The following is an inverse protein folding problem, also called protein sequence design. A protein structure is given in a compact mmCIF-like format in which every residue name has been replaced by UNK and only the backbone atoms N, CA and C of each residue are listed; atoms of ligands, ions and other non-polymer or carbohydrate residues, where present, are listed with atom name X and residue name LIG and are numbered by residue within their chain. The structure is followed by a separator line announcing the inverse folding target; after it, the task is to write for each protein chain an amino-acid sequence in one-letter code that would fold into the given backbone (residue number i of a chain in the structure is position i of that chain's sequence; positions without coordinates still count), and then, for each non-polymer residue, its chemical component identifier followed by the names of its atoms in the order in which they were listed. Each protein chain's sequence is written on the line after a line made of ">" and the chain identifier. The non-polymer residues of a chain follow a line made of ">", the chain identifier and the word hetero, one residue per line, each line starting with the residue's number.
data_IF_629943718327
#
_entry.id   IF_629943718327
#
_cell.length_a   1.000
_cell.length_b   1.000
_cell.length_c   1.000
_cell.angle_alpha   90.00
_cell.angle_beta   90.00
_cell.angle_gamma   90.00
#
_symmetry.space_group_name_H-M   'P 1'
#
loop_
_entity.id
_entity.type
_entity.pdbx_description
1 polymer ?
#
# COMPACT_ATOMS: atom_id res chain seq x y z
N UNK A 1 -15.73 15.42 -24.33
CA UNK A 1 -16.65 14.58 -23.84
C UNK A 1 -16.01 13.16 -22.31
N UNK A 2 -16.69 13.84 -21.44
CA UNK A 2 -16.15 12.94 -20.18
C UNK A 2 -16.89 11.98 -19.69
N UNK A 3 -17.85 11.02 -20.39
CA UNK A 3 -18.78 10.36 -19.74
C UNK A 3 -18.00 8.97 -19.95
N UNK A 4 -18.30 8.39 -18.53
CA UNK A 4 -18.02 7.06 -18.05
C UNK A 4 -18.72 5.77 -19.17
N UNK A 5 -17.69 4.98 -19.79
CA UNK A 5 -18.56 3.93 -21.30
C UNK A 5 -18.92 3.19 -20.23
N UNK A 6 -20.47 2.62 -20.76
CA UNK A 6 -21.12 1.10 -20.32
C UNK A 6 -20.06 0.34 -19.95
N UNK A 7 -19.12 -0.30 -20.85
CA UNK A 7 -18.60 -1.66 -20.19
C UNK A 7 -17.91 -1.20 -18.92
N UNK A 8 -17.13 -0.03 -18.96
CA UNK A 8 -16.09 0.62 -17.80
C UNK A 8 -17.49 0.35 -16.38
N UNK A 9 -18.96 0.99 -16.33
CA UNK A 9 -19.22 1.08 -15.72
C UNK A 9 -19.96 -0.21 -15.06
N UNK A 10 -20.03 -1.31 -15.95
CA UNK A 10 -19.97 -2.87 -15.87
C UNK A 10 -19.28 -3.39 -14.73
N UNK A 11 -18.12 -3.32 -15.50
CA UNK A 11 -17.21 -3.67 -14.46
C UNK A 11 -16.96 -3.10 -13.27
N UNK A 12 -17.10 -1.98 -13.08
CA UNK A 12 -17.17 -1.10 -12.07
C UNK A 12 -18.23 -2.29 -10.53
N UNK A 13 -19.85 -1.86 -11.41
CA UNK A 13 -20.21 -2.73 -10.47
C UNK A 13 -19.84 -3.87 -9.80
N UNK A 14 -19.09 -5.12 -10.67
CA UNK A 14 -18.79 -5.97 -10.05
C UNK A 14 -17.61 -6.06 -9.60
N UNK A 15 -16.80 -4.64 -9.48
CA UNK A 15 -15.75 -4.42 -8.67
C UNK A 15 -16.04 -4.11 -7.27
N UNK A 16 -17.51 -2.82 -7.17
CA UNK A 16 -17.98 -2.58 -6.40
C UNK A 16 -18.62 -3.75 -5.42
N UNK A 17 -19.34 -5.12 -5.74
CA UNK A 17 -19.88 -6.19 -5.13
C UNK A 17 -18.35 -6.72 -4.04
N UNK A 18 -17.52 -6.73 -4.44
CA UNK A 18 -15.89 -7.47 -3.72
C UNK A 18 -15.55 -6.38 -2.58
N UNK A 19 -15.79 -5.52 -3.27
CA UNK A 19 -14.89 -4.06 -2.35
C UNK A 19 -14.42 -4.24 -1.12
N UNK A 20 -15.74 -4.97 -0.26
CA UNK A 20 -16.00 -5.25 0.74
C UNK A 20 -14.61 -6.25 1.62
N UNK A 21 -14.69 -7.10 0.47
CA UNK A 21 -13.62 -8.44 0.50
C UNK A 21 -12.32 -7.81 0.26
N UNK A 22 -12.04 -7.14 -0.58
CA UNK A 22 -10.58 -7.01 -1.30
C UNK A 22 -9.97 -5.59 -0.02
N UNK A 23 -10.94 -5.24 0.61
CA UNK A 23 -10.38 -4.27 1.92
C UNK A 23 -10.09 -4.76 3.24
N UNK A 24 -10.59 -5.87 3.19
CA UNK A 24 -10.66 -6.87 4.28
C UNK A 24 -9.17 -7.56 4.06
N UNK A 25 -8.96 -7.97 2.57
CA UNK A 25 -7.79 -8.69 2.76
C UNK A 25 -6.72 -7.59 2.35
N UNK A 26 -6.64 -6.34 2.05
CA UNK A 26 -5.60 -5.77 2.48
C UNK A 26 -5.10 -5.42 3.44
N UNK A 27 -6.61 -5.48 4.67
CA UNK A 27 -6.20 -4.87 5.95
C UNK A 27 -5.20 -5.94 6.50
N UNK A 28 -5.62 -6.61 6.35
CA UNK A 28 -4.79 -8.28 6.90
C UNK A 28 -3.68 -8.15 6.57
N UNK A 29 -2.85 -8.21 5.17
CA UNK A 29 -2.01 -7.73 4.77
C UNK A 29 -1.26 -6.35 5.51
N UNK A 30 -1.94 -5.30 5.15
CA UNK A 30 -1.38 -4.23 6.28
C UNK A 30 -0.81 -4.30 7.44
N UNK A 31 -1.91 -4.53 8.54
CA UNK A 31 -1.89 -5.78 9.18
C UNK A 31 -0.18 -6.16 9.99
N UNK A 32 0.04 -7.31 9.15
CA UNK A 32 1.15 -7.98 9.07
C UNK A 32 2.02 -7.18 8.39
N UNK A 33 2.26 -6.25 7.79
CA UNK A 33 3.38 -5.10 7.53
C UNK A 33 3.78 -4.38 8.85
N UNK A 34 2.58 -3.88 9.50
CA UNK A 34 2.81 -3.23 10.75
C UNK A 34 3.48 -3.80 11.58
N UNK A 35 3.17 -4.98 11.92
CA UNK A 35 3.92 -5.95 12.89
C UNK A 35 5.09 -6.30 12.62
N UNK A 36 5.62 -6.86 11.62
CA UNK A 36 6.78 -7.31 11.45
C UNK A 36 7.95 -6.23 10.75
N UNK A 37 6.97 -4.66 10.92
CA UNK A 37 8.19 -3.64 10.73
C UNK A 37 8.37 -2.80 11.80
N UNK A 38 7.67 -3.18 12.51
CA UNK A 38 7.39 -2.78 14.18
C UNK A 38 8.54 -1.87 14.84
N UNK A 39 10.01 -3.21 14.61
CA UNK A 39 11.20 -3.40 15.33
C UNK A 39 12.12 -2.69 13.95
N UNK A 40 11.45 -2.52 13.29
CA UNK A 40 12.90 -1.52 12.21
C UNK A 40 12.77 -0.12 12.14
N UNK A 41 13.98 0.41 11.48
CA UNK A 41 14.32 1.43 11.17
C UNK A 41 12.79 1.85 9.85
N UNK A 42 12.16 1.46 9.56
CA UNK A 42 11.41 1.71 8.48
C UNK A 42 10.08 2.19 8.99
N UNK A 43 9.62 3.50 8.50
CA UNK A 43 8.62 3.79 9.49
C UNK A 43 7.62 4.03 8.23
N UNK A 44 6.16 3.53 8.95
CA UNK A 44 5.00 3.25 7.71
C UNK A 44 4.76 5.00 8.11
N UNK A 45 3.54 4.83 6.60
CA UNK A 45 2.60 6.53 6.90
C UNK A 45 1.97 6.42 8.31
N UNK A 46 1.62 7.38 9.16
CA UNK A 46 0.67 7.38 9.98
C UNK A 46 -0.98 7.41 9.23
N UNK A 47 -1.58 6.46 10.28
CA UNK A 47 -2.96 6.29 9.85
C UNK A 47 -3.83 7.15 10.73
N UNK A 48 -4.50 8.33 10.39
CA UNK A 48 -5.37 8.96 10.93
C UNK A 48 -6.28 9.16 12.23
N UNK A 49 -6.34 9.59 13.40
CA UNK A 49 -7.16 9.11 14.40
C UNK A 49 -8.77 9.21 14.21
N UNK A 50 -8.99 9.69 13.61
CA UNK A 50 -10.45 9.64 13.50
C UNK A 50 -10.99 8.21 12.58
N UNK A 51 -12.37 7.90 13.05
CA UNK A 51 -13.16 7.07 12.52
C UNK A 51 -13.51 6.24 11.24
N UNK A 52 -12.39 5.49 10.48
CA UNK A 52 -12.59 5.21 9.25
C UNK A 52 -12.48 4.02 8.74
N UNK A 53 -12.66 3.65 7.34
CA UNK A 53 -12.28 2.54 6.99
C UNK A 53 -11.15 2.80 6.04
N UNK A 54 -10.06 2.85 6.28
CA UNK A 54 -9.01 2.51 5.47
C UNK A 54 -8.48 1.57 4.71
N UNK A 55 -8.74 2.13 2.85
CA UNK A 55 -8.88 0.85 1.71
C UNK A 55 -7.38 0.34 1.46
N UNK A 56 -6.08 0.78 2.10
CA UNK A 56 -4.60 0.36 2.17
C UNK A 56 -4.34 -0.24 0.81
N UNK A 57 -4.97 1.35 -0.15
CA UNK A 57 -4.02 0.74 -1.47
C UNK A 57 -2.53 0.36 -1.90
N UNK A 58 -2.03 0.91 -0.74
CA UNK A 58 -0.66 1.86 -0.83
C UNK A 58 -0.44 1.47 0.31
N UNK A 59 1.06 0.74 0.72
CA UNK A 59 1.55 0.70 1.56
C UNK A 59 2.85 0.94 1.91
N UNK A 60 2.89 2.43 1.75
CA UNK A 60 3.84 3.56 2.50
C UNK A 60 4.73 3.06 3.60
N UNK A 61 6.03 2.77 3.20
CA UNK A 61 6.94 3.32 4.47
C UNK A 61 7.78 4.19 3.93
N UNK A 62 8.13 5.27 4.86
CA UNK A 62 9.53 6.36 4.62
C UNK A 62 10.95 5.77 4.89
N UNK A 63 11.48 6.37 4.16
CA UNK A 63 12.97 6.02 4.35
C UNK A 63 14.06 7.13 4.69
N UNK A 64 14.42 7.14 5.94
CA UNK A 64 15.38 7.99 6.23
C UNK A 64 16.98 7.25 6.36
N UNK A 65 17.43 7.84 5.62
CA UNK A 65 18.87 7.03 5.23
C UNK A 65 19.54 6.99 6.72
N UNK A 66 19.79 8.16 7.42
CA UNK A 66 20.44 8.26 8.36
C UNK A 66 19.79 7.43 9.71
N UNK A 67 18.57 6.71 9.74
CA UNK A 67 18.08 6.09 10.56
C UNK A 67 17.80 4.32 10.08
N UNK A 68 17.44 4.31 8.68
CA UNK A 68 17.82 3.18 8.23
C UNK A 68 19.24 2.83 7.76
N UNK A 69 20.49 3.24 7.67
CA UNK A 69 21.50 3.02 6.98
C UNK A 69 21.45 2.54 5.53
N UNK A 70 20.75 2.65 4.74
CA UNK A 70 20.20 2.46 3.46
C UNK A 70 19.57 3.66 2.65
N UNK A 71 19.57 4.10 1.41
CA UNK A 71 18.72 5.39 0.81
C UNK A 71 17.80 4.39 0.05
N UNK A 72 16.58 5.34 -0.06
CA UNK A 72 15.68 4.86 -0.55
C UNK A 72 15.88 4.06 -2.15
N UNK A 73 17.26 5.03 -3.02
CA UNK A 73 17.19 3.97 -4.05
C UNK A 73 17.77 2.91 -4.16
N UNK A 74 18.43 2.40 -3.26
CA UNK A 74 19.41 1.79 -2.41
C UNK A 74 18.59 0.41 -2.24
N UNK A 75 17.74 0.75 -1.35
CA UNK A 75 16.77 -0.35 -0.75
C UNK A 75 15.76 -0.64 -2.36
N UNK A 76 15.40 -0.03 -3.07
CA UNK A 76 14.33 -0.45 -4.35
C UNK A 76 15.58 -1.35 -5.14
N UNK A 77 16.50 -1.11 -5.33
CA UNK A 77 17.38 -1.93 -6.15
C UNK A 77 17.63 -3.18 -5.56
N UNK A 78 17.78 -3.17 -4.46
CA UNK A 78 17.92 -4.46 -3.82
C UNK A 78 16.26 -5.26 -3.74
N UNK A 79 15.56 -4.41 -3.31
CA UNK A 79 14.37 -5.54 -3.49
C UNK A 79 13.82 -6.12 -4.53
N UNK A 80 13.88 -5.45 -5.57
CA UNK A 80 14.37 -5.73 -7.44
C UNK A 80 14.89 -7.17 -7.13
N UNK A 81 16.09 -6.87 -6.81
CA UNK A 81 17.24 -7.68 -7.11
C UNK A 81 16.72 -9.31 -6.58
N UNK A 82 15.78 -9.22 -5.46
CA UNK A 82 14.94 -10.01 -4.96
C UNK A 82 13.49 -10.38 -5.24
N UNK A 83 13.36 -9.83 -6.93
CA UNK A 83 12.25 -10.07 -7.54
C UNK A 83 10.90 -9.59 -6.94
N UNK A 84 10.97 -8.48 -5.74
CA UNK A 84 9.64 -7.67 -5.09
C UNK A 84 10.10 -6.31 -6.05
N UNK A 85 9.00 -5.78 -6.11
CA UNK A 85 8.71 -4.76 -7.18
C UNK A 85 7.46 -3.80 -6.39
N UNK A 86 8.68 -2.47 -6.42
CA UNK A 86 8.18 -1.37 -5.00
C UNK A 86 8.30 -0.07 -6.51
N UNK A 87 7.05 0.64 -5.84
CA UNK A 87 6.54 2.11 -6.47
C UNK A 87 6.99 3.06 -5.68
N UNK A 88 6.96 4.36 -6.40
CA UNK A 88 7.29 5.68 -5.95
C UNK A 88 5.90 6.49 -5.74
N UNK A 89 5.84 7.24 -5.16
CA UNK A 89 4.46 7.93 -4.45
C UNK A 89 4.79 8.96 -3.67
#
# INVERSE_FOLDING_TARGET
>A
KYNLADINAALALVQLEKLSHANQRRTEIAQRYLRELADTSFKPLSVPAWEHQHAWHLFIIRVDEAACGISRDALMEKLKAMGIGTGLH
#
